data_IF_255411134408
#
_entry.id   IF_255411134408
#
_cell.length_a   1.000
_cell.length_b   1.000
_cell.length_c   1.000
_cell.angle_alpha   90.00
_cell.angle_beta   90.00
_cell.angle_gamma   90.00
#
_symmetry.space_group_name_H-M   'P 1'
#
loop_
_entity.id
_entity.type
_entity.pdbx_description
1 polymer ?
#
# COMPACT_ATOMS: atom_id res chain seq x y z
N UNK A 1 -13.50 -18.73 -29.48
CA UNK A 1 -12.82 -19.60 -28.87
C UNK A 1 -11.61 -19.09 -28.19
N UNK A 2 -11.80 -19.52 -26.65
CA UNK A 2 -10.46 -18.85 -25.85
C UNK A 2 -9.03 -19.54 -26.23
N UNK A 3 -8.13 -18.95 -25.99
CA UNK A 3 -7.13 -20.20 -26.55
C UNK A 3 -6.93 -20.96 -25.08
N UNK A 4 -6.62 -22.54 -25.58
CA UNK A 4 -6.36 -23.62 -24.63
C UNK A 4 -4.95 -22.94 -23.64
N UNK A 5 -4.16 -23.01 -24.44
CA UNK A 5 -3.33 -22.40 -23.96
C UNK A 5 -2.03 -21.14 -23.83
N UNK A 6 -1.38 -20.73 -23.24
CA UNK A 6 -0.72 -18.96 -23.35
C UNK A 6 0.03 -19.37 -23.15
N UNK A 7 0.97 -19.08 -24.64
CA UNK A 7 2.61 -18.80 -24.69
C UNK A 7 2.81 -17.54 -24.30
N UNK A 8 4.27 -17.68 -23.70
CA UNK A 8 4.82 -16.92 -23.22
C UNK A 8 6.20 -16.65 -23.93
N UNK A 9 6.77 -15.42 -24.29
CA UNK A 9 8.27 -15.60 -25.29
C UNK A 9 8.72 -14.44 -24.72
N UNK A 10 10.38 -14.23 -24.26
CA UNK A 10 10.82 -13.76 -24.12
C UNK A 10 12.15 -13.04 -25.63
N UNK A 11 11.50 -12.06 -25.78
CA UNK A 11 12.21 -10.93 -26.89
C UNK A 11 13.26 -10.24 -26.47
N UNK A 12 14.82 -10.51 -27.12
CA UNK A 12 15.86 -9.64 -26.96
C UNK A 12 15.45 -8.24 -27.00
N UNK A 13 15.52 -7.49 -25.98
CA UNK A 13 15.28 -5.76 -26.27
C UNK A 13 16.42 -5.37 -27.30
N UNK A 14 17.59 -6.07 -27.53
CA UNK A 14 18.95 -4.92 -28.33
C UNK A 14 18.25 -5.63 -29.77
N UNK A 15 18.04 -6.53 -29.51
CA UNK A 15 18.19 -6.93 -31.68
C UNK A 15 16.64 -7.34 -31.85
N UNK A 16 15.17 -7.73 -31.16
CA UNK A 16 14.07 -8.15 -31.50
C UNK A 16 13.77 -9.64 -31.79
N UNK A 17 14.85 -10.30 -31.44
CA UNK A 17 15.45 -11.86 -31.79
C UNK A 17 14.29 -12.93 -30.50
N UNK A 18 13.48 -13.29 -30.73
CA UNK A 18 13.11 -14.12 -30.52
C UNK A 18 13.89 -15.25 -29.10
N UNK A 19 14.19 -15.00 -28.01
CA UNK A 19 15.08 -16.12 -27.25
C UNK A 19 14.58 -17.32 -26.83
N UNK A 20 13.37 -17.36 -26.12
CA UNK A 20 12.44 -18.59 -25.91
C UNK A 20 11.45 -18.26 -26.04
N UNK A 21 10.27 -19.25 -26.14
CA UNK A 21 8.87 -19.43 -25.69
C UNK A 21 8.67 -20.49 -24.85
N UNK A 22 7.62 -20.78 -23.84
CA UNK A 22 7.19 -21.11 -22.94
C UNK A 22 5.43 -21.45 -22.67
N UNK A 23 4.92 -22.88 -23.29
CA UNK A 23 3.90 -22.35 -23.14
C UNK A 23 3.35 -22.99 -21.72
N UNK A 24 2.00 -22.49 -21.42
CA UNK A 24 1.36 -22.33 -20.07
C UNK A 24 -0.44 -22.42 -20.45
N UNK A 25 -0.79 -23.74 -19.23
CA UNK A 25 -1.68 -24.35 -19.92
C UNK A 25 -2.50 -23.27 -19.58
N UNK A 26 -3.57 -22.65 -19.93
CA UNK A 26 -4.61 -22.18 -19.46
C UNK A 26 -5.90 -22.47 -19.00
N UNK A 27 -6.40 -22.24 -17.79
CA UNK A 27 -7.45 -23.05 -16.76
C UNK A 27 -8.64 -22.01 -16.80
N UNK A 28 -9.45 -22.92 -17.37
CA UNK A 28 -10.81 -22.64 -17.93
C UNK A 28 -11.07 -21.05 -18.37
N UNK A 29 -10.25 -20.91 -19.53
CA UNK A 29 -9.96 -19.83 -20.51
C UNK A 29 -9.94 -18.43 -19.49
N UNK A 30 -9.22 -18.48 -18.50
CA UNK A 30 -8.54 -17.19 -18.15
C UNK A 30 -7.18 -17.38 -18.10
N UNK A 31 -6.78 -16.01 -18.12
CA UNK A 31 -5.27 -15.80 -18.80
C UNK A 31 -4.71 -15.28 -17.22
N UNK A 32 -3.69 -15.75 -17.34
CA UNK A 32 -2.89 -16.14 -15.61
C UNK A 32 -1.91 -14.42 -15.78
N UNK A 33 -2.05 -13.91 -14.67
CA UNK A 33 -1.18 -13.00 -14.29
C UNK A 33 0.04 -13.15 -14.55
N UNK A 34 1.11 -11.91 -15.10
CA UNK A 34 2.18 -12.42 -15.46
C UNK A 34 3.01 -11.51 -14.69
N UNK A 35 4.44 -11.34 -14.31
CA UNK A 35 5.36 -10.84 -13.80
C UNK A 35 6.62 -11.09 -14.05
N UNK A 36 7.74 -10.29 -14.04
CA UNK A 36 9.17 -10.34 -14.00
C UNK A 36 9.47 -10.09 -12.85
N UNK A 37 10.23 -11.18 -11.83
CA UNK A 37 11.60 -10.73 -11.45
C UNK A 37 13.38 -11.11 -12.05
N UNK A 38 14.26 -10.74 -10.62
CA UNK A 38 15.46 -10.25 -11.40
C UNK A 38 15.92 -11.25 -12.15
N UNK A 39 15.73 -12.70 -11.58
CA UNK A 39 16.48 -14.31 -12.64
C UNK A 39 15.29 -15.49 -13.01
N UNK A 40 13.99 -14.57 -12.97
CA UNK A 40 12.88 -15.84 -12.76
C UNK A 40 11.78 -14.71 -13.40
N UNK A 41 10.46 -15.29 -13.69
CA UNK A 41 9.14 -14.89 -13.95
C UNK A 41 8.39 -15.62 -13.04
N UNK A 42 7.00 -15.52 -12.82
CA UNK A 42 6.04 -15.60 -12.18
C UNK A 42 4.99 -15.89 -13.07
N UNK A 43 4.33 -16.69 -12.66
CA UNK A 43 2.51 -16.97 -13.00
C UNK A 43 1.58 -17.11 -12.07
N UNK A 44 0.86 -16.36 -12.36
CA UNK A 44 -0.41 -16.47 -11.04
C UNK A 44 -1.89 -16.82 -11.73
N UNK A 45 -2.54 -17.36 -11.30
CA UNK A 45 -3.85 -18.28 -11.58
C UNK A 45 -4.90 -18.14 -10.61
N UNK A 46 -6.14 -16.88 -10.98
CA UNK A 46 -6.90 -17.00 -10.09
C UNK A 46 -7.84 -18.37 -9.64
N UNK A 47 -8.04 -18.88 -10.68
CA UNK A 47 -9.42 -20.01 -10.66
C UNK A 47 -8.76 -21.15 -9.27
N UNK A 48 -6.86 -21.02 -9.49
CA UNK A 48 -6.56 -22.04 -8.35
C UNK A 48 -5.98 -21.68 -6.96
N UNK A 49 -5.66 -20.23 -7.44
CA UNK A 49 -4.72 -19.72 -6.29
C UNK A 49 -3.32 -20.04 -6.67
N UNK A 50 -2.79 -20.75 -7.62
CA UNK A 50 -1.56 -20.95 -8.04
C UNK A 50 -1.01 -19.83 -8.23
N UNK A 51 0.36 -19.80 -7.36
CA UNK A 51 1.54 -18.92 -7.64
C UNK A 51 2.84 -19.43 -8.36
N UNK A 52 3.03 -19.70 -9.51
CA UNK A 52 4.47 -20.26 -9.49
C UNK A 52 5.33 -19.29 -9.94
N UNK A 53 6.64 -19.39 -9.88
CA UNK A 53 8.14 -19.06 -9.96
C UNK A 53 8.80 -19.76 -10.83
N UNK A 54 8.80 -19.33 -11.99
CA UNK A 54 9.88 -20.33 -12.93
C UNK A 54 11.53 -19.00 -13.15
N UNK A 55 12.17 -20.81 -13.52
CA UNK A 55 13.74 -19.94 -13.54
C UNK A 55 13.82 -19.14 -14.54
N UNK A 56 14.18 -18.63 -15.07
CA UNK A 56 14.36 -17.57 -16.45
C UNK A 56 15.21 -18.45 -17.37
N UNK A 57 16.13 -18.78 -16.98
CA UNK A 57 17.44 -19.72 -17.71
C UNK A 57 16.89 -20.95 -17.90
N UNK A 58 16.24 -21.55 -17.23
CA UNK A 58 15.80 -22.79 -17.55
C UNK A 58 14.48 -23.03 -17.93
N UNK A 59 13.47 -22.52 -17.34
CA UNK A 59 12.17 -22.43 -17.29
C UNK A 59 11.69 -23.07 -17.04
N UNK A 60 11.88 -24.03 -15.73
CA UNK A 60 11.43 -25.22 -14.88
C UNK A 60 10.53 -24.13 -13.78
N UNK A 61 9.55 -24.85 -13.29
CA UNK A 61 9.10 -23.73 -12.14
C UNK A 61 10.30 -24.31 -10.93
N UNK A 62 10.60 -23.15 -10.24
CA UNK A 62 11.38 -23.09 -8.51
C UNK A 62 10.56 -23.54 -7.80
N UNK A 63 9.45 -23.34 -7.99
CA UNK A 63 8.68 -23.58 -6.56
C UNK A 63 6.96 -23.20 -6.96
N UNK A 64 6.16 -23.68 -6.45
CA UNK A 64 4.52 -23.27 -6.51
C UNK A 64 3.59 -23.21 -5.35
N UNK A 65 3.33 -22.37 -4.89
CA UNK A 65 2.21 -22.04 -3.72
C UNK A 65 0.87 -21.39 -4.04
N UNK A 66 0.27 -21.88 -3.29
CA UNK A 66 -1.19 -21.67 -3.07
C UNK A 66 -1.70 -20.37 -2.54
N UNK A 67 -2.32 -19.22 -2.87
CA UNK A 67 -2.72 -18.31 -2.47
C UNK A 67 -3.90 -17.85 -2.85
N UNK A 68 -4.96 -18.17 -2.82
CA UNK A 68 -6.19 -18.17 -3.42
C UNK A 68 -6.48 -16.77 -3.12
N UNK A 69 -6.36 -16.05 -1.98
CA UNK A 69 -6.70 -14.62 -1.88
C UNK A 69 -5.59 -13.87 -2.38
N UNK A 70 -4.82 -14.17 -3.64
CA UNK A 70 -3.89 -12.56 -3.88
C UNK A 70 -4.85 -11.70 -4.03
N UNK A 71 -4.65 -10.70 -4.30
CA UNK A 71 -5.05 -9.21 -4.90
C UNK A 71 -4.84 -8.86 -6.00
N UNK A 72 -4.99 -9.14 -7.14
CA UNK A 72 -4.77 -8.91 -8.86
C UNK A 72 -4.54 -7.57 -8.81
N UNK A 73 -5.06 -6.91 -8.66
CA UNK A 73 -4.90 -5.25 -8.68
C UNK A 73 -4.27 -4.73 -8.03
N UNK A 74 -3.41 -5.24 -6.99
CA UNK A 74 -1.97 -4.94 -6.78
C UNK A 74 -0.36 -5.77 -7.04
N UNK A 75 0.16 -5.54 -8.18
CA UNK A 75 0.85 -6.50 -8.77
C UNK A 75 2.65 -6.82 -7.61
N UNK A 76 2.59 -7.95 -7.62
CA UNK A 76 3.94 -8.24 -7.19
C UNK A 76 4.77 -7.22 -6.97
N UNK A 77 5.23 -6.88 -5.47
CA UNK A 77 6.23 -6.03 -5.74
C UNK A 77 7.75 -7.09 -5.39
N UNK A 78 8.66 -6.74 -6.56
CA UNK A 78 10.30 -7.33 -6.24
C UNK A 78 11.49 -6.62 -5.69
N UNK A 79 11.62 -6.94 -4.55
CA UNK A 79 12.77 -6.13 -3.85
C UNK A 79 13.84 -7.27 -3.26
N UNK A 80 15.07 -6.86 -4.01
CA UNK A 80 16.33 -8.17 -3.62
C UNK A 80 15.73 -9.47 -4.09
N UNK A 81 15.90 -10.25 -2.73
CA UNK A 81 15.29 -11.73 -2.81
C UNK A 81 13.96 -11.88 -2.18
N UNK A 82 12.92 -10.98 -2.30
CA UNK A 82 11.32 -11.11 -1.94
C UNK A 82 10.96 -10.88 -2.89
N UNK A 83 9.81 -11.70 -2.88
CA UNK A 83 8.55 -10.94 -3.95
C UNK A 83 7.01 -10.81 -2.84
N UNK A 84 6.73 -9.44 -2.57
CA UNK A 84 5.93 -8.79 -1.86
C UNK A 84 4.61 -8.96 -2.47
N UNK A 85 3.40 -9.84 -2.14
CA UNK A 85 2.42 -9.94 -2.66
C UNK A 85 1.41 -9.33 -1.76
N UNK A 86 0.33 -9.17 -2.00
CA UNK A 86 -1.04 -8.74 -1.17
C UNK A 86 -2.00 -10.05 -1.34
N UNK A 87 -2.51 -10.12 -0.36
CA UNK A 87 -3.12 -11.74 -0.20
C UNK A 87 -4.69 -11.10 0.65
N UNK A 88 -5.48 -11.46 0.21
CA UNK A 88 -6.64 -10.71 1.31
C UNK A 88 -6.27 -9.11 2.05
N UNK A 89 -6.47 -9.17 3.63
CA UNK A 89 -5.90 -8.00 4.24
C UNK A 89 -4.28 -7.87 4.42
N UNK A 90 -3.83 -8.92 4.17
CA UNK A 90 -2.06 -8.80 4.65
C UNK A 90 -1.09 -8.80 3.36
N UNK A 91 0.04 -8.01 3.63
CA UNK A 91 0.97 -8.48 3.02
C UNK A 91 2.01 -9.73 3.33
N UNK A 92 2.38 -10.22 2.66
CA UNK A 92 3.39 -11.43 2.50
C UNK A 92 4.23 -10.98 1.65
N UNK A 93 5.59 -11.06 2.23
CA UNK A 93 6.68 -11.20 1.51
C UNK A 93 7.22 -12.94 1.47
N UNK A 94 7.44 -13.30 0.10
CA UNK A 94 7.97 -14.77 -0.28
C UNK A 94 9.89 -14.63 -0.85
N UNK A 95 10.16 -15.72 -0.09
CA UNK A 95 11.62 -15.55 -0.58
C UNK A 95 11.79 -16.09 -2.48
N UNK A 96 12.08 -15.70 -2.86
CA UNK A 96 12.26 -15.94 -4.53
C UNK A 96 13.07 -17.12 -4.31
N UNK A 97 13.73 -17.36 -3.38
CA UNK A 97 14.30 -18.88 -3.89
C UNK A 97 13.77 -20.68 -3.89
N UNK A 98 12.33 -20.18 -2.58
CA UNK A 98 12.13 -21.17 -2.35
C UNK A 98 10.73 -20.94 -2.17
N UNK A 99 9.86 -19.89 -1.80
CA UNK A 99 8.70 -19.20 -2.02
C UNK A 99 8.36 -19.10 -0.80
N UNK A 100 8.88 -19.32 -0.01
CA UNK A 100 9.00 -19.59 1.90
C UNK A 100 8.23 -18.20 2.23
N UNK A 101 7.68 -18.01 3.23
CA UNK A 101 7.44 -16.46 3.92
C UNK A 101 8.70 -16.17 4.60
N UNK A 102 9.42 -15.12 4.15
CA UNK A 102 10.41 -14.27 4.47
C UNK A 102 9.57 -13.72 6.43
N UNK A 103 8.19 -12.93 6.15
CA UNK A 103 7.34 -11.84 6.71
C UNK A 103 6.31 -11.83 6.06
N UNK A 104 5.77 -11.06 7.22
CA UNK A 104 3.59 -10.90 6.99
C UNK A 104 3.36 -9.64 7.75
N UNK A 105 2.57 -8.72 7.21
CA UNK A 105 2.29 -7.60 7.84
C UNK A 105 0.87 -7.74 7.49
N UNK A 106 -0.34 -7.95 8.85
CA UNK A 106 -1.63 -7.21 8.53
C UNK A 106 -2.01 -6.18 7.99
N UNK A 107 -2.93 -5.63 7.53
CA UNK A 107 -3.84 -4.72 7.08
C UNK A 107 -4.95 -5.04 7.56
N UNK A 108 -6.44 -4.05 7.96
CA UNK A 108 -7.13 -4.21 8.32
C UNK A 108 -8.03 -4.18 7.14
N UNK A 109 -7.71 -3.67 6.29
CA UNK A 109 -8.63 -4.00 4.99
C UNK A 109 -8.47 -4.26 3.61
N UNK A 110 -9.38 -4.44 3.00
CA UNK A 110 -8.63 -4.94 1.39
C UNK A 110 -8.41 -3.71 0.42
N UNK A 111 -9.02 -1.84 1.15
CA UNK A 111 -8.90 -0.96 0.30
C UNK A 111 -7.59 -0.09 0.61
N UNK A 112 -6.47 -0.74 0.16
CA UNK A 112 -4.84 -0.14 0.18
C UNK A 112 -4.66 0.32 -0.84
N UNK A 113 -3.19 1.66 -0.68
CA UNK A 113 -2.70 1.74 -1.46
C UNK A 113 -0.91 1.93 -1.25
N UNK A 114 -0.50 1.37 -2.11
CA UNK A 114 0.80 1.14 -1.83
C UNK A 114 1.88 2.32 -2.54
N UNK A 115 2.86 2.54 -1.62
CA UNK A 115 4.09 3.11 -2.44
C UNK A 115 5.61 2.32 -1.79
N UNK A 116 6.63 2.30 -2.78
CA UNK A 116 8.00 1.47 -2.49
C UNK A 116 8.90 2.09 -3.20
N UNK A 117 9.97 1.30 -2.18
CA UNK A 117 11.48 1.94 -2.73
C UNK A 117 12.16 0.40 -2.30
N UNK A 118 13.37 0.56 -3.01
CA UNK A 118 14.53 -0.37 -1.79
C UNK A 118 14.50 -0.88 -0.58
N UNK A 119 13.69 -0.17 0.21
CA UNK A 119 13.56 -0.25 1.78
C UNK A 119 12.63 -0.41 2.71
N UNK A 120 11.31 0.22 2.15
CA UNK A 120 10.29 0.88 2.60
C UNK A 120 8.98 0.67 1.39
N UNK A 121 8.28 -0.35 2.23
CA UNK A 121 6.63 -0.54 1.69
C UNK A 121 6.37 0.27 2.91
N UNK A 122 5.48 1.20 2.18
CA UNK A 122 4.45 2.22 2.56
C UNK A 122 3.39 1.93 2.44
N UNK A 123 2.45 1.73 3.26
CA UNK A 123 0.97 1.27 3.09
C UNK A 123 0.06 1.81 3.80
N UNK A 124 -0.99 2.61 2.94
CA UNK A 124 -1.85 3.51 3.43
C UNK A 124 -3.53 2.76 3.07
N UNK A 125 -3.67 2.10 4.42
CA UNK A 125 -5.19 1.83 4.97
C UNK A 125 -5.65 3.04 5.03
N UNK A 126 -6.54 3.21 3.84
CA UNK A 126 -7.71 4.40 3.91
C UNK A 126 -8.24 4.33 4.94
N UNK A 127 -9.61 3.60 5.52
CA UNK A 127 -10.14 3.66 7.02
C UNK A 127 -9.64 3.71 7.89
N UNK A 128 -8.56 3.21 8.51
CA UNK A 128 -7.59 2.51 9.85
C UNK A 128 -6.19 3.10 10.07
N UNK A 129 -5.35 3.28 9.37
CA UNK A 129 -3.76 3.49 9.39
C UNK A 129 -2.93 3.82 8.32
N UNK A 130 -2.03 4.59 8.38
CA UNK A 130 -0.85 4.57 7.44
C UNK A 130 0.76 3.68 8.24
N UNK A 131 1.11 2.56 7.72
CA UNK A 131 2.29 2.03 8.14
C UNK A 131 3.39 2.31 6.83
N UNK A 132 4.64 2.06 7.59
CA UNK A 132 5.50 1.83 6.56
C UNK A 132 6.44 0.82 7.41
N UNK A 133 6.70 -0.41 6.65
CA UNK A 133 7.77 -0.91 7.12
C UNK A 133 9.03 -1.12 6.08
N UNK A 134 9.93 -1.63 6.99
CA UNK A 134 10.94 -2.33 6.39
C UNK A 134 10.91 -3.53 5.49
N UNK A 135 11.38 -3.33 4.51
CA UNK A 135 11.22 -4.71 3.55
C UNK A 135 11.98 -5.39 3.54
N UNK A 136 12.91 -5.56 4.36
CA UNK A 136 13.90 -6.69 4.45
C UNK A 136 13.53 -7.78 5.50
N UNK A 137 12.48 -7.20 6.12
CA UNK A 137 12.86 -7.69 7.50
C UNK A 137 11.06 -8.03 8.02
N UNK A 138 10.28 -6.81 7.56
CA UNK A 138 8.36 -6.79 7.36
C UNK A 138 8.36 -5.78 8.88
N UNK A 139 9.31 -5.22 9.91
CA UNK A 139 9.06 -5.02 10.78
C UNK A 139 8.64 -3.64 10.37
N UNK A 140 7.69 -2.68 10.99
CA UNK A 140 7.27 -1.38 10.84
C UNK A 140 8.26 -0.60 11.30
N UNK A 141 8.23 0.13 10.76
CA UNK A 141 9.27 1.63 11.19
C UNK A 141 8.31 2.64 11.75
N UNK A 142 7.41 3.06 11.21
CA UNK A 142 6.22 3.91 11.05
C UNK A 142 4.81 3.18 11.15
N UNK A 143 3.77 3.35 12.26
CA UNK A 143 2.72 3.27 12.55
C UNK A 143 1.64 4.32 12.69
N UNK A 144 1.32 5.42 11.78
CA UNK A 144 -0.04 6.07 12.19
C UNK A 144 -1.00 6.14 12.42
N UNK A 145 -2.03 6.47 13.60
CA UNK A 145 -3.41 5.88 12.79
C UNK A 145 -4.26 7.15 11.94
N UNK A 146 -5.64 6.92 12.07
CA UNK A 146 -6.24 7.50 10.98
C UNK A 146 -6.66 8.91 11.37
N UNK A 147 -6.07 9.88 10.46
CA UNK A 147 -6.43 11.24 11.04
C UNK A 147 -7.91 11.45 11.04
N UNK A 148 -8.51 11.51 12.58
CA UNK A 148 -9.82 11.85 13.16
C UNK A 148 -10.14 13.30 12.41
N UNK A 149 -11.28 13.09 11.19
CA UNK A 149 -11.79 14.41 11.15
C UNK A 149 -11.80 15.19 12.26
N UNK A 150 -11.04 16.16 12.60
CA UNK A 150 -11.72 17.13 13.60
C UNK A 150 -12.72 17.82 12.57
N UNK A 151 -14.17 17.52 12.71
CA UNK A 151 -15.31 18.21 12.04
C UNK A 151 -15.08 19.42 13.10
N UNK A 152 -14.94 20.73 12.47
CA UNK A 152 -14.99 22.02 13.02
C UNK A 152 -16.63 21.99 12.62
N UNK A 153 -17.33 21.64 13.94
CA UNK A 153 -18.49 21.53 13.97
C UNK A 153 -19.21 23.52 13.76
N UNK A 154 -18.68 23.45 13.18
CA UNK A 154 -19.98 25.10 12.46
C UNK A 154 -21.64 24.87 12.39
N UNK A 155 -21.52 24.91 13.44
CA UNK A 155 -22.69 25.36 14.10
C UNK A 155 -23.39 25.70 15.73
N UNK A 156 -23.59 26.74 16.13
CA UNK A 156 -24.23 26.51 17.68
C UNK A 156 -25.59 25.89 18.03
N UNK A 157 -25.08 24.92 18.83
CA UNK A 157 -26.73 25.03 19.95
C UNK A 157 -26.06 24.71 21.40
N UNK A 158 -26.35 25.70 22.42
CA UNK A 158 -26.35 25.74 23.83
C UNK A 158 -25.76 24.42 24.57
N UNK A 159 -24.48 24.94 24.89
CA UNK A 159 -24.21 24.05 26.48
C UNK A 159 -24.68 25.17 27.66
N UNK A 160 -26.49 24.49 27.73
CA UNK A 160 -26.81 25.08 28.77
C UNK A 160 -26.43 24.24 29.90
N UNK A 161 -25.70 25.42 30.70
CA UNK A 161 -25.06 25.16 32.01
C UNK A 161 -26.82 24.62 33.02
N UNK A 162 -26.89 23.69 33.57
CA UNK A 162 -27.35 23.55 34.69
C UNK A 162 -26.68 23.48 35.72
N UNK A 163 -26.53 24.47 36.61
CA UNK A 163 -26.26 24.90 37.74
C UNK A 163 -27.29 23.97 38.74
N UNK A 164 -26.83 22.72 39.46
CA UNK A 164 -27.59 22.24 40.66
C UNK A 164 -26.36 21.41 40.94
N UNK A 165 -25.49 22.04 42.37
CA UNK A 165 -25.58 21.78 43.53
C UNK A 165 -25.50 20.29 44.43
N UNK A 166 -24.12 20.05 44.69
CA UNK A 166 -23.37 19.34 45.69
C UNK A 166 -21.94 19.09 45.53
N UNK A 167 -21.47 19.23 46.77
CA UNK A 167 -20.11 19.61 47.24
C UNK A 167 -18.75 18.46 47.35
N UNK A 168 -17.96 18.37 46.91
CA UNK A 168 -16.89 17.51 47.27
C UNK A 168 -15.30 17.73 46.61
N UNK A 169 -14.42 18.21 47.70
CA UNK A 169 -13.40 18.69 47.60
C UNK A 169 -12.36 18.30 46.67
N UNK A 170 -11.76 19.16 45.94
CA UNK A 170 -10.29 18.88 45.38
C UNK A 170 -9.41 19.95 45.29
N UNK A 171 -8.39 19.84 45.62
CA UNK A 171 -6.86 20.88 46.31
C UNK A 171 -6.46 21.45 44.91
N UNK A 172 -6.23 23.08 45.02
CA UNK A 172 -4.89 23.42 44.66
C UNK A 172 -3.57 22.50 44.48
N UNK A 173 -3.51 22.76 43.02
CA UNK A 173 -2.18 22.85 42.42
C UNK A 173 -2.19 23.65 41.32
N UNK A 174 -1.24 24.78 41.75
CA UNK A 174 -0.49 25.84 41.21
C UNK A 174 0.04 25.94 39.77
N UNK A 175 -0.98 27.23 39.16
CA UNK A 175 -0.08 27.25 37.79
C UNK A 175 0.86 27.98 38.05
N UNK A 176 1.67 27.65 37.42
CA UNK A 176 3.05 28.35 37.11
C UNK A 176 2.95 28.61 35.61
N UNK A 177 3.24 29.67 35.62
CA UNK A 177 3.35 30.95 34.58
C UNK A 177 5.29 30.93 34.26
N UNK A 178 5.64 30.78 33.33
CA UNK A 178 7.13 31.11 32.63
C UNK A 178 6.12 31.50 31.22
N UNK A 179 7.03 32.99 31.26
CA UNK A 179 7.25 33.59 30.27
C UNK A 179 8.52 33.25 29.95
N UNK A 180 9.10 32.85 28.13
CA UNK A 180 10.40 33.62 27.98
C UNK A 180 9.81 33.86 26.44
N UNK A 181 10.23 34.77 25.54
CA UNK A 181 10.34 35.52 24.34
C UNK A 181 10.73 34.74 23.38
N UNK A 182 10.58 35.20 22.18
CA UNK A 182 11.58 34.89 20.74
C UNK A 182 10.61 35.22 19.81
N UNK A 183 10.48 36.27 19.02
CA UNK A 183 10.21 36.31 18.11
C UNK A 183 10.57 35.71 16.52
N UNK A 184 9.68 35.30 15.85
CA UNK A 184 9.70 35.36 14.52
C UNK A 184 8.19 36.11 13.79
N UNK A 185 8.88 36.48 13.01
CA UNK A 185 8.32 37.67 11.78
C UNK A 185 6.66 36.78 11.24
N UNK A 186 5.64 37.75 11.01
CA UNK A 186 4.42 37.77 10.61
C UNK A 186 5.14 38.00 8.91
N UNK A 187 4.76 36.46 8.09
CA UNK A 187 4.37 36.68 6.68
C UNK A 187 2.65 36.80 6.44
N UNK A 188 1.91 37.59 6.63
CA UNK A 188 0.45 37.40 6.11
C UNK A 188 0.50 37.73 4.76
N UNK A 189 -0.21 36.51 4.13
CA UNK A 189 -0.61 36.59 2.66
C UNK A 189 -2.39 37.06 2.88
N UNK A 190 -2.54 38.21 2.38
CA UNK A 190 -3.67 38.71 1.89
C UNK A 190 -3.82 38.28 0.47
N UNK A 191 -5.55 37.89 0.45
CA UNK A 191 -5.15 37.66 -0.98
C UNK A 191 -5.89 39.14 -1.66
N UNK A 192 -4.75 39.26 -2.46
CA UNK A 192 -5.37 40.21 -3.52
C UNK A 192 -6.93 39.98 -4.64
N UNK A 193 -7.89 40.92 -3.86
CA UNK A 193 -9.01 40.70 -4.50
C UNK A 193 -8.74 41.78 -6.44
N UNK A 194 -8.48 40.81 -7.22
CA UNK A 194 -8.67 41.25 -8.46
C UNK A 194 -10.15 41.01 -8.96
N UNK A 195 -10.66 42.56 -9.27
CA UNK A 195 -12.14 43.14 -9.95
C UNK A 195 -12.33 42.05 -11.42
N UNK A 196 -13.49 41.39 -11.34
CA UNK A 196 -13.34 40.56 -12.54
C UNK A 196 -13.30 41.39 -13.36
N UNK A 197 -13.76 41.14 -15.12
CA UNK A 197 -13.51 41.62 -16.20
C UNK A 197 -15.29 41.67 -16.78
N UNK A 198 -15.86 43.19 -16.65
CA UNK A 198 -17.10 43.55 -16.90
C UNK A 198 -17.21 42.90 -18.76
N UNK A 199 -18.64 42.44 -19.00
CA UNK A 199 -18.92 41.70 -19.94
C UNK A 199 -19.15 43.02 -21.51
N UNK A 200 -18.20 42.87 -22.62
CA UNK A 200 -18.45 43.22 -23.43
C UNK A 200 -19.96 43.14 -24.38
N UNK A 201 -20.37 44.44 -24.69
CA UNK A 201 -20.69 44.64 -25.72
C UNK A 201 -20.66 45.75 -26.81
#
# INVERSE_FOLDING_TARGET
>A
KQPEDFSLYEISASDNRLLWHKDLPAFDGQSPQLGLAPDSFYSYMRATGRLTMFDDRTREPRWTRELPNLDQTVPPITAGNLMIVKSGTDYRALRLSDGSDAWTVPTKTLSTSELTNDRVLAVFDHDERSVAVDIATGKTIVDLPPRKRCFKETSFTLCRRRLSLWPWTWRKVFAGKRRFPGEWHRLAWAPAFMPAPKPEN
#
